data_IF_012162607382
#
_entry.id   IF_012162607382
#
_cell.length_a   1.000
_cell.length_b   1.000
_cell.length_c   1.000
_cell.angle_alpha   90.00
_cell.angle_beta   90.00
_cell.angle_gamma   90.00
#
_symmetry.space_group_name_H-M   'P 1'
#
loop_
_entity.id
_entity.type
_entity.pdbx_description
1 polymer ?
#
# COMPACT_ATOMS: atom_id res chain seq x y z
N UNK A 1 -2.84 24.72 16.14
CA UNK A 1 -1.31 24.33 15.98
C UNK A 1 -1.50 23.05 16.57
N UNK A 2 -1.08 22.17 15.99
CA UNK A 2 -0.63 21.01 17.19
C UNK A 2 0.44 20.60 16.96
N UNK A 3 0.75 20.40 18.67
CA UNK A 3 2.08 20.08 18.86
C UNK A 3 2.02 18.43 19.18
N UNK A 4 3.52 18.05 18.35
CA UNK A 4 3.47 16.51 18.42
C UNK A 4 4.41 16.34 19.38
N UNK A 5 3.66 15.81 20.88
CA UNK A 5 4.51 15.32 22.21
C UNK A 5 4.86 14.44 21.80
N UNK A 6 6.06 13.67 21.66
CA UNK A 6 7.43 12.82 21.91
C UNK A 6 6.72 12.69 23.57
N UNK A 7 6.31 11.58 24.20
CA UNK A 7 6.77 11.06 25.60
C UNK A 7 7.52 10.48 25.55
N UNK A 8 8.82 10.52 26.56
CA UNK A 8 10.22 10.07 26.74
C UNK A 8 9.46 8.55 27.04
N UNK A 9 10.25 7.85 26.87
CA UNK A 9 10.54 6.40 27.74
C UNK A 9 12.05 5.66 27.63
N UNK A 10 13.37 6.39 27.77
CA UNK A 10 14.17 6.17 28.11
C UNK A 10 15.42 5.24 27.29
N UNK A 11 16.53 6.73 27.09
CA UNK A 11 17.79 6.94 27.64
C UNK A 11 18.35 7.82 27.31
N UNK A 12 19.75 8.10 27.79
CA UNK A 12 19.53 9.76 28.42
C UNK A 12 20.36 11.27 28.13
N UNK A 13 20.38 12.15 28.82
CA UNK A 13 21.87 13.17 28.98
C UNK A 13 21.40 13.91 27.98
N UNK A 14 20.69 15.28 27.99
CA UNK A 14 20.81 17.08 27.80
C UNK A 14 21.96 17.08 26.75
N UNK A 15 21.86 17.42 26.16
CA UNK A 15 22.18 19.21 26.09
C UNK A 15 22.34 19.65 24.89
N UNK A 16 21.90 18.93 23.36
CA UNK A 16 21.58 19.95 22.29
C UNK A 16 21.01 19.68 21.42
N UNK A 17 19.94 18.78 21.87
CA UNK A 17 18.66 18.93 20.61
C UNK A 17 17.71 19.85 20.53
N UNK A 18 17.37 20.74 21.26
CA UNK A 18 16.31 22.47 21.15
C UNK A 18 16.73 23.31 20.11
N UNK A 19 18.14 22.75 19.25
CA UNK A 19 18.74 23.88 18.44
C UNK A 19 17.91 23.33 17.05
N UNK A 20 16.63 23.20 16.32
CA UNK A 20 16.61 23.58 15.21
C UNK A 20 14.68 24.02 15.03
N UNK A 21 14.07 24.57 15.86
CA UNK A 21 12.99 24.99 15.83
C UNK A 21 12.73 25.77 14.94
N UNK A 22 13.33 26.16 13.49
CA UNK A 22 12.58 27.28 12.31
C UNK A 22 13.14 26.55 11.30
N UNK A 23 13.98 25.72 11.04
CA UNK A 23 14.52 25.26 9.53
C UNK A 23 15.12 23.99 9.21
N UNK A 24 14.79 22.99 10.60
CA UNK A 24 15.15 21.93 10.12
C UNK A 24 14.46 21.10 10.11
N UNK A 25 14.06 19.88 9.51
CA UNK A 25 13.06 19.15 9.61
C UNK A 25 13.05 18.13 10.50
N UNK A 26 11.61 18.36 11.05
CA UNK A 26 11.00 17.39 12.46
C UNK A 26 11.29 16.22 11.72
N UNK A 27 12.37 15.10 12.66
CA UNK A 27 12.49 13.96 12.64
C UNK A 27 11.09 12.85 12.01
N UNK A 28 9.97 13.31 13.17
CA UNK A 28 8.41 12.35 12.80
C UNK A 28 8.03 13.06 11.38
N UNK A 29 7.83 14.40 10.90
CA UNK A 29 7.63 14.70 9.33
C UNK A 29 8.49 13.70 8.19
N UNK A 30 9.74 13.45 8.24
CA UNK A 30 11.04 13.01 7.95
C UNK A 30 10.24 11.49 7.97
N UNK A 31 10.17 10.45 9.01
CA UNK A 31 9.15 9.50 8.89
C UNK A 31 8.09 9.61 8.22
N UNK A 32 7.46 10.22 8.59
CA UNK A 32 6.07 9.91 7.98
C UNK A 32 6.24 10.05 6.40
N UNK A 33 7.06 10.91 5.93
CA UNK A 33 7.39 10.94 4.73
C UNK A 33 8.22 9.52 4.14
N UNK A 34 8.99 9.30 4.64
CA UNK A 34 9.70 7.51 4.43
C UNK A 34 8.36 6.63 4.47
N UNK A 35 8.17 6.72 5.52
CA UNK A 35 6.46 5.68 5.22
C UNK A 35 5.28 5.88 4.21
N UNK A 36 5.27 7.06 3.67
CA UNK A 36 4.76 7.34 2.34
C UNK A 36 5.26 6.82 1.43
N UNK A 37 6.26 6.81 1.06
CA UNK A 37 7.03 6.36 0.12
C UNK A 37 7.11 4.89 -0.03
N UNK A 38 7.31 4.38 0.84
CA UNK A 38 7.27 2.83 1.37
C UNK A 38 5.98 1.96 0.45
N UNK A 39 4.90 3.16 1.09
CA UNK A 39 3.29 2.41 1.01
C UNK A 39 3.37 2.61 -1.02
N UNK A 40 3.73 3.68 -0.93
CA UNK A 40 3.19 4.03 -2.41
C UNK A 40 3.94 3.06 -3.10
N UNK A 41 5.31 2.43 -2.66
CA UNK A 41 6.62 1.72 -3.73
C UNK A 41 5.53 0.21 -3.42
N UNK A 42 5.08 -0.06 -2.28
CA UNK A 42 4.67 -1.78 -2.04
C UNK A 42 3.05 -1.26 -2.89
N UNK A 43 1.94 -0.78 -2.81
CA UNK A 43 0.92 -0.26 -3.24
C UNK A 43 1.45 -0.67 -5.19
N UNK A 44 2.35 -0.02 -5.51
CA UNK A 44 3.12 -0.71 -7.14
C UNK A 44 3.26 -1.66 -7.00
N UNK A 45 3.98 -2.31 -6.29
CA UNK A 45 4.39 -4.04 -6.43
C UNK A 45 2.93 -4.46 -6.30
N UNK A 46 2.48 -4.55 -5.42
CA UNK A 46 0.71 -5.16 -5.34
C UNK A 46 -0.08 -5.15 -6.80
N UNK A 47 0.06 -3.50 -7.30
CA UNK A 47 -0.47 -3.65 -8.59
C UNK A 47 -0.47 -4.47 -9.69
N UNK A 48 1.16 -4.49 -9.51
CA UNK A 48 2.08 -4.98 -10.86
C UNK A 48 1.69 -6.75 -10.81
N UNK A 49 1.98 -6.93 -9.23
CA UNK A 49 1.49 -8.42 -9.28
C UNK A 49 -0.19 -9.19 -9.43
N UNK A 50 -1.14 -8.75 -9.50
CA UNK A 50 -2.30 -8.88 -9.89
C UNK A 50 -2.20 -8.70 -10.96
N UNK A 51 -1.89 -7.42 -11.98
CA UNK A 51 -1.74 -7.66 -13.57
C UNK A 51 -1.50 -8.47 -13.76
N UNK A 52 0.28 -9.02 -13.28
CA UNK A 52 0.20 -10.67 -13.41
C UNK A 52 -0.13 -11.63 -13.66
N UNK A 53 -1.13 -11.68 -12.36
CA UNK A 53 -1.77 -12.82 -12.30
C UNK A 53 -3.36 -12.28 -12.77
N UNK A 54 -4.10 -11.35 -13.61
CA UNK A 54 -5.09 -11.59 -14.39
C UNK A 54 -4.84 -11.83 -15.86
N UNK A 55 -2.84 -11.65 -15.89
CA UNK A 55 -3.01 -12.30 -17.45
C UNK A 55 -2.88 -13.26 -17.35
N UNK A 56 -2.27 -14.52 -16.46
CA UNK A 56 -1.78 -15.65 -16.22
C UNK A 56 -3.66 -16.57 -16.22
N UNK A 57 -4.37 -15.98 -15.33
CA UNK A 57 -5.64 -16.43 -15.61
C UNK A 57 -6.20 -16.29 -16.65
N UNK A 58 -6.28 -15.24 -17.46
CA UNK A 58 -6.89 -14.60 -18.49
C UNK A 58 -6.43 -16.00 -19.67
N UNK A 59 -4.80 -15.92 -20.20
CA UNK A 59 -4.25 -16.98 -20.50
C UNK A 59 -5.30 -18.74 -20.21
N UNK A 60 -5.19 -18.89 -18.80
CA UNK A 60 -5.82 -20.15 -18.90
C UNK A 60 -6.92 -20.38 -19.10
N UNK A 61 -7.33 -19.61 -19.29
CA UNK A 61 -9.19 -19.17 -19.78
C UNK A 61 -9.10 -19.60 -20.77
N UNK A 62 -8.20 -19.19 -22.17
CA UNK A 62 -8.69 -19.49 -23.34
C UNK A 62 -7.47 -20.65 -24.06
N UNK A 63 -7.31 -21.77 -23.11
CA UNK A 63 -6.70 -22.92 -23.43
C UNK A 63 -7.51 -23.77 -23.86
N UNK A 64 -6.96 -24.52 -24.96
CA UNK A 64 -7.87 -25.22 -25.51
C UNK A 64 -8.72 -27.02 -25.18
N UNK A 65 -9.36 -26.60 -24.38
CA UNK A 65 -9.58 -27.56 -23.15
C UNK A 65 -11.08 -27.58 -23.12
N UNK A 66 -12.48 -28.21 -23.00
CA UNK A 66 -13.54 -28.46 -23.62
C UNK A 66 -14.30 -29.58 -22.21
N UNK A 67 -15.36 -29.32 -22.32
CA UNK A 67 -16.26 -30.11 -21.02
C UNK A 67 -16.60 -29.20 -19.90
N UNK A 68 -17.47 -30.01 -18.70
CA UNK A 68 -17.92 -29.20 -18.35
C UNK A 68 -16.87 -28.79 -16.94
N UNK A 69 -15.57 -29.65 -16.65
CA UNK A 69 -14.67 -28.88 -15.77
C UNK A 69 -14.03 -28.11 -16.38
N UNK A 70 -13.91 -28.24 -17.49
CA UNK A 70 -13.13 -26.61 -18.30
C UNK A 70 -14.58 -25.36 -18.04
N UNK A 71 -15.70 -25.84 -18.19
CA UNK A 71 -16.45 -24.83 -17.87
C UNK A 71 -16.76 -24.20 -16.62
N UNK A 72 -16.18 -25.47 -15.35
CA UNK A 72 -16.57 -24.56 -13.88
C UNK A 72 -15.16 -23.94 -13.59
N UNK A 73 -13.68 -24.43 -14.57
CA UNK A 73 -12.78 -23.45 -14.46
C UNK A 73 -12.60 -22.36 -14.97
N UNK A 74 -13.13 -22.28 -15.95
CA UNK A 74 -13.25 -21.00 -17.06
C UNK A 74 -14.65 -20.00 -15.81
N UNK A 75 -14.84 -20.28 -15.20
CA UNK A 75 -16.27 -19.59 -14.41
C UNK A 75 -15.28 -19.30 -13.74
N UNK A 76 -14.37 -19.98 -12.44
CA UNK A 76 -13.29 -19.78 -11.06
C UNK A 76 -12.44 -19.03 -11.60
N UNK A 77 -12.00 -18.63 -12.72
CA UNK A 77 -10.76 -17.75 -13.19
C UNK A 77 -11.18 -16.65 -13.61
N UNK A 78 -12.51 -16.34 -13.85
CA UNK A 78 -13.58 -14.96 -14.07
C UNK A 78 -13.42 -14.18 -13.05
N UNK A 79 -14.17 -14.89 -12.18
CA UNK A 79 -14.81 -14.73 -10.43
C UNK A 79 -13.19 -13.95 -9.94
N UNK A 80 -12.16 -14.98 -9.96
CA UNK A 80 -10.53 -14.32 -9.54
C UNK A 80 -10.13 -13.52 -10.10
N UNK A 81 -10.53 -12.83 -11.59
CA UNK A 81 -10.23 -12.14 -12.61
C UNK A 81 -10.40 -10.60 -11.64
N UNK A 82 -12.06 -10.62 -11.36
CA UNK A 82 -12.73 -10.14 -11.03
C UNK A 82 -11.73 -9.21 -9.45
N UNK A 83 -12.12 -10.72 -8.97
CA UNK A 83 -11.43 -10.31 -7.27
C UNK A 83 -10.52 -9.32 -6.97
N UNK A 84 -9.28 -9.77 -8.43
CA UNK A 84 -8.27 -9.29 -8.43
C UNK A 84 -8.11 -7.77 -8.64
N UNK A 85 -9.34 -7.60 -9.77
CA UNK A 85 -9.01 -6.23 -9.71
C UNK A 85 -9.70 -5.32 -8.67
N UNK A 86 -10.99 -5.93 -7.87
CA UNK A 86 -11.25 -4.91 -6.30
C UNK A 86 -10.33 -5.10 -5.15
N UNK A 87 -9.38 -5.74 -5.12
CA UNK A 87 -8.18 -5.87 -4.63
C UNK A 87 -7.24 -4.77 -5.09
N UNK A 88 -7.36 -4.83 -5.80
CA UNK A 88 -6.20 -3.75 -6.71
C UNK A 88 -6.96 -2.21 -6.41
N UNK A 89 -8.23 -2.22 -6.97
CA UNK A 89 -9.14 -1.00 -6.31
C UNK A 89 -8.83 -0.65 -4.20
N UNK A 90 -9.04 -1.95 -3.28
CA UNK A 90 -9.08 -1.23 -2.18
C UNK A 90 -7.28 -1.17 -2.05
N UNK A 91 -6.63 -1.62 -2.57
CA UNK A 91 -5.36 -1.35 -2.43
C UNK A 91 -5.23 0.70 -2.49
N UNK A 92 -5.51 0.64 -3.66
CA UNK A 92 -5.50 2.65 -4.10
C UNK A 92 -5.93 2.99 -2.86
N UNK A 93 -7.01 2.95 -2.34
CA UNK A 93 -7.71 3.44 -1.38
C UNK A 93 -6.96 3.27 -0.38
N UNK A 94 -7.07 1.90 0.58
CA UNK A 94 -6.02 2.39 1.60
C UNK A 94 -4.72 3.11 1.32
N UNK A 95 -3.97 3.10 0.63
CA UNK A 95 -2.81 4.10 0.36
C UNK A 95 -3.10 5.63 -0.04
N UNK A 96 -4.52 6.22 -0.62
CA UNK A 96 -4.58 7.08 -0.30
C UNK A 96 -5.22 7.68 1.48
N UNK A 97 -4.91 6.65 2.04
CA UNK A 97 -5.43 7.02 3.56
C UNK A 97 -3.64 7.28 4.30
N UNK A 98 -2.70 7.61 3.48
CA UNK A 98 -1.51 7.81 3.86
C UNK A 98 -1.13 9.35 3.50
N UNK A 99 -2.50 9.31 2.59
CA UNK A 99 -2.12 11.13 2.19
C UNK A 99 -3.53 12.12 2.73
N UNK A 100 -4.47 11.23 3.17
CA UNK A 100 -5.74 11.88 3.73
C UNK A 100 -5.32 12.19 5.04
N UNK A 101 -4.57 11.49 6.07
CA UNK A 101 -4.19 12.15 7.08
C UNK A 101 -3.17 13.05 7.81
N UNK A 102 -3.62 14.31 7.73
CA UNK A 102 -2.39 15.46 8.64
C UNK A 102 -3.42 16.71 8.54
N UNK A 103 -4.78 16.76 8.79
CA UNK A 103 -5.65 18.02 9.03
C UNK A 103 -6.11 17.86 10.00
N UNK A 104 -5.81 17.56 11.49
CA UNK A 104 -6.25 18.08 12.97
C UNK A 104 -5.28 19.11 13.77
#
# INVERSE_FOLDING_TARGET
>A
MNTCTIFNGAFPIWGNAMASIAGADCPCRTAVGSSRERIGSLQRLTSNALEQSRTAMAAAKNLDWTGNAATLCARALDRDTRLAASIDDRVRQTGQLAWSGGSS
#
